data_IF_652177690776
#
_entry.id   IF_652177690776
#
_cell.length_a   1.000
_cell.length_b   1.000
_cell.length_c   1.000
_cell.angle_alpha   90.00
_cell.angle_beta   90.00
_cell.angle_gamma   90.00
#
_symmetry.space_group_name_H-M   'P 1'
#
loop_
_entity.id
_entity.type
_entity.pdbx_description
1 polymer ?
#
# COMPACT_ATOMS: atom_id res chain seq x y z
N UNK A 1 1.36 -12.81 17.85
CA UNK A 1 0.91 -12.37 16.26
C UNK A 1 0.03 -11.17 16.67
N UNK A 2 -0.13 -10.45 18.09
CA UNK A 2 -0.90 -9.16 17.69
C UNK A 2 -0.14 -8.00 17.03
N UNK A 3 1.46 -7.76 16.41
CA UNK A 3 1.89 -6.98 16.45
C UNK A 3 1.49 -6.65 14.12
N UNK A 4 1.65 -7.87 14.19
CA UNK A 4 1.53 -8.31 12.39
C UNK A 4 0.16 -7.63 12.27
N UNK A 5 -0.96 -7.98 12.75
CA UNK A 5 -2.54 -7.91 12.65
C UNK A 5 -2.88 -6.73 12.46
N UNK A 6 -2.02 -5.54 13.92
CA UNK A 6 -2.14 -4.09 14.16
C UNK A 6 -1.84 -3.40 12.96
N UNK A 7 -0.29 -4.01 12.78
CA UNK A 7 0.25 -3.15 11.58
C UNK A 7 -0.85 -3.15 10.23
N UNK A 8 -1.63 -4.40 9.91
CA UNK A 8 -2.35 -4.52 8.66
C UNK A 8 -3.21 -3.73 8.97
N UNK A 9 -3.96 -3.89 9.82
CA UNK A 9 -5.21 -2.77 9.60
C UNK A 9 -4.64 -1.38 9.87
N UNK A 10 -3.92 -1.06 10.22
CA UNK A 10 -3.37 0.54 9.46
C UNK A 10 -3.59 0.89 7.91
N UNK A 11 -2.51 -0.27 7.87
CA UNK A 11 -2.75 -0.72 6.40
C UNK A 11 -3.28 -0.37 5.51
N UNK A 12 -4.55 -1.32 6.10
CA UNK A 12 -5.96 -1.79 5.75
C UNK A 12 -6.84 -0.13 5.77
N UNK A 13 -7.05 0.54 6.24
CA UNK A 13 -7.43 1.88 6.74
C UNK A 13 -7.05 2.64 6.05
N UNK A 14 -5.55 3.22 5.86
CA UNK A 14 -4.73 3.99 4.72
C UNK A 14 -5.33 3.68 3.16
N UNK A 15 -5.43 2.23 3.05
CA UNK A 15 -6.05 1.98 1.60
C UNK A 15 -6.86 2.19 1.06
N UNK A 16 -8.09 1.89 2.19
CA UNK A 16 -9.20 2.49 1.96
C UNK A 16 -9.72 3.86 1.91
N UNK A 17 -9.06 4.50 2.67
CA UNK A 17 -9.17 6.38 2.60
C UNK A 17 -8.59 6.71 1.06
N UNK A 18 -7.44 5.94 0.79
CA UNK A 18 -6.91 6.38 -0.58
C UNK A 18 -7.81 5.90 -1.62
N UNK A 19 -8.39 5.08 -2.09
CA UNK A 19 -9.31 3.93 -2.98
C UNK A 19 -10.41 4.45 -2.58
N UNK A 20 -11.21 4.71 -1.61
CA UNK A 20 -12.70 4.86 -1.25
C UNK A 20 -13.61 4.01 -0.97
N UNK A 21 -13.08 2.48 -1.24
CA UNK A 21 -13.18 1.17 -1.43
C UNK A 21 -13.51 0.56 0.27
N UNK A 22 -14.48 -0.05 0.38
CA UNK A 22 -14.80 -0.97 1.82
C UNK A 22 -14.11 -2.16 1.04
N UNK A 23 -12.56 -2.09 2.01
CA UNK A 23 -11.37 -2.95 1.66
C UNK A 23 -11.40 -4.25 2.38
N UNK A 24 -11.51 -5.87 1.93
CA UNK A 24 -11.87 -7.04 3.22
C UNK A 24 -9.99 -7.77 3.54
N UNK A 25 -10.12 -8.16 3.97
CA UNK A 25 -8.79 -8.47 5.02
C UNK A 25 -8.11 -9.63 3.69
N UNK A 26 -8.63 -9.82 2.99
CA UNK A 26 -8.55 -11.58 1.91
C UNK A 26 -8.11 -10.61 0.89
N UNK A 27 -8.60 -9.35 0.24
CA UNK A 27 -8.23 -8.72 -0.71
C UNK A 27 -6.87 -7.78 -0.33
N UNK A 28 -6.50 -7.59 0.92
CA UNK A 28 -5.66 -6.81 1.27
C UNK A 28 -4.04 -7.73 1.56
N UNK A 29 -4.37 -9.30 2.42
CA UNK A 29 -3.32 -9.71 1.79
C UNK A 29 -3.03 -10.77 0.28
N UNK A 30 -4.27 -10.75 -0.68
CA UNK A 30 -3.67 -10.76 -2.38
C UNK A 30 -3.38 -9.42 -2.80
N UNK A 31 -3.30 -8.16 -1.99
CA UNK A 31 -2.68 -6.99 -3.07
C UNK A 31 -1.30 -7.32 -3.50
N UNK A 32 -1.39 -7.03 -4.81
CA UNK A 32 0.00 -6.97 -5.64
C UNK A 32 0.95 -5.85 -5.75
N UNK A 33 0.63 -4.71 -4.62
CA UNK A 33 1.45 -3.33 -4.56
C UNK A 33 2.30 -3.80 -4.21
N UNK A 34 3.34 -3.50 -5.01
CA UNK A 34 5.39 -3.51 -4.24
C UNK A 34 5.80 -2.04 -4.44
N UNK A 35 5.97 -1.31 -3.12
CA UNK A 35 6.71 -0.34 -3.04
C UNK A 35 8.38 -0.45 -3.17
N UNK A 36 8.58 -1.29 -2.80
CA UNK A 36 10.15 -2.00 -2.70
C UNK A 36 11.17 -1.53 -4.20
N UNK A 37 12.19 -0.74 -3.85
CA UNK A 37 13.12 -0.52 -4.69
C UNK A 37 13.53 -1.91 -5.55
N UNK A 38 13.35 -1.67 -6.85
CA UNK A 38 13.96 -2.83 -7.92
C UNK A 38 15.42 -3.66 -7.34
N UNK A 39 16.11 -2.14 -7.07
CA UNK A 39 17.73 -1.98 -6.97
C UNK A 39 17.95 -1.60 -5.63
N UNK A 40 18.88 -1.67 -5.01
CA UNK A 40 19.09 -1.10 -3.38
C UNK A 40 21.05 -0.62 -4.00
N UNK A 41 20.87 0.95 -3.51
CA UNK A 41 22.27 1.42 -4.39
C UNK A 41 21.89 2.91 -3.62
N UNK A 42 23.29 3.70 -3.70
CA UNK A 42 23.54 5.36 -3.09
C UNK A 42 22.95 5.99 -4.51
N UNK A 43 23.61 5.48 -5.40
CA UNK A 43 23.60 6.36 -6.83
C UNK A 43 22.21 5.91 -7.52
N UNK A 44 21.33 5.04 -7.35
CA UNK A 44 20.44 5.00 -7.92
C UNK A 44 18.94 6.14 -7.53
N UNK A 45 18.71 6.02 -9.06
CA UNK A 45 17.34 6.95 -9.11
C UNK A 45 16.28 6.10 -8.23
N UNK A 46 15.66 6.73 -7.47
CA UNK A 46 13.98 6.40 -6.45
C UNK A 46 13.18 6.99 -7.26
N UNK A 47 12.34 5.53 -7.70
CA UNK A 47 10.88 6.18 -8.81
C UNK A 47 10.67 6.52 -7.19
N UNK A 48 9.82 7.63 -7.08
CA UNK A 48 8.75 8.07 -6.01
C UNK A 48 7.51 8.09 -6.86
N UNK A 49 6.94 7.07 -6.10
CA UNK A 49 5.19 7.06 -6.83
C UNK A 49 4.64 8.42 -6.69
N UNK A 50 3.21 8.85 -7.45
CA UNK A 50 2.79 10.21 -6.80
C UNK A 50 2.08 9.88 -5.55
N UNK A 51 1.91 11.00 -5.05
CA UNK A 51 1.02 11.26 -3.96
C UNK A 51 -0.39 10.22 -4.20
N UNK A 52 -1.06 9.17 -3.29
CA UNK A 52 -2.53 8.87 -3.35
C UNK A 52 -3.00 9.84 -2.66
N UNK A 53 -4.11 10.35 -3.75
CA UNK A 53 -4.99 11.09 -3.89
C UNK A 53 -6.63 10.43 -4.15
N UNK A 54 -7.93 10.52 -3.23
CA UNK A 54 -9.14 9.64 -3.22
C UNK A 54 -9.46 10.23 -4.30
N UNK A 55 -10.01 9.28 -4.71
CA UNK A 55 -10.82 9.57 -5.88
C UNK A 55 -9.58 9.01 -7.44
N UNK A 56 -8.63 9.47 -7.63
CA UNK A 56 -7.39 8.90 -8.06
C UNK A 56 -6.74 7.52 -8.07
N UNK A 57 -6.92 7.32 -7.05
CA UNK A 57 -5.99 6.16 -6.30
C UNK A 57 -6.63 4.56 -7.21
N UNK A 58 -6.47 4.45 -7.39
CA UNK A 58 -6.76 2.64 -7.45
C UNK A 58 -5.88 1.39 -6.57
N UNK A 59 -6.54 0.58 -5.90
CA UNK A 59 -6.20 -0.35 -5.39
C UNK A 59 -5.98 -1.73 -5.75
N UNK A 60 -5.01 -2.55 -5.81
CA UNK A 60 -4.12 -3.13 -6.78
C UNK A 60 -3.85 -4.49 -6.01
#
# INVERSE_FOLDING_TARGET
MRVAESTLTCIMGREAAYSGLELTWDMMLASKQNLQPQAFGYDLPLNIPARPVPGDYKFV
#
